data_IF_554609341582
#
_entry.id   IF_554609341582
#
_cell.length_a   1.000
_cell.length_b   1.000
_cell.length_c   1.000
_cell.angle_alpha   90.00
_cell.angle_beta   90.00
_cell.angle_gamma   90.00
#
_symmetry.space_group_name_H-M   'P 1'
#
loop_
_entity.id
_entity.type
_entity.pdbx_description
1 polymer ?
#
# COMPACT_ATOMS: atom_id res chain seq x y z
N UNK A 1 27.85 20.42 -42.53
CA UNK A 1 27.97 22.11 -41.66
C UNK A 1 27.11 21.83 -40.41
N UNK A 2 28.01 21.10 -39.02
CA UNK A 2 27.13 21.21 -37.84
C UNK A 2 26.07 22.00 -37.58
N UNK A 3 25.74 21.08 -36.75
CA UNK A 3 24.11 22.10 -35.65
C UNK A 3 24.75 23.11 -34.52
N UNK A 4 24.06 23.61 -34.43
CA UNK A 4 24.27 24.50 -33.00
C UNK A 4 23.62 23.94 -32.04
N UNK A 5 23.92 23.33 -31.13
CA UNK A 5 23.02 22.42 -29.94
C UNK A 5 23.81 23.48 -28.74
N UNK A 6 23.58 24.44 -28.34
CA UNK A 6 24.14 24.81 -26.78
C UNK A 6 24.28 23.84 -25.68
N UNK A 7 24.56 23.06 -25.57
CA UNK A 7 24.74 21.90 -24.15
C UNK A 7 25.36 22.69 -23.16
N UNK A 8 24.47 23.16 -22.14
CA UNK A 8 24.90 23.48 -20.51
C UNK A 8 26.19 23.48 -20.07
N UNK A 9 27.13 24.37 -19.74
CA UNK A 9 27.95 24.25 -18.60
C UNK A 9 27.33 25.08 -17.05
N UNK A 10 26.82 24.41 -16.11
CA UNK A 10 26.94 24.37 -14.68
C UNK A 10 28.23 23.94 -14.30
N UNK A 11 29.07 24.60 -13.99
CA UNK A 11 30.91 24.08 -13.15
C UNK A 11 30.14 25.23 -12.03
N UNK A 12 30.43 23.58 -10.88
CA UNK A 12 30.04 23.89 -9.63
C UNK A 12 31.29 25.02 -8.77
N UNK A 13 31.57 26.25 -8.50
CA UNK A 13 31.98 26.62 -7.72
C UNK A 13 32.11 26.06 -6.40
N UNK A 14 33.08 25.22 -5.88
CA UNK A 14 33.53 24.50 -4.69
C UNK A 14 32.99 24.87 -3.24
N UNK A 15 31.58 24.86 -2.99
CA UNK A 15 30.73 24.92 -1.76
C UNK A 15 31.61 23.72 -0.77
N UNK A 16 32.70 24.31 0.29
CA UNK A 16 32.83 23.62 0.63
C UNK A 16 32.04 23.01 1.65
N UNK A 17 31.99 21.75 1.96
CA UNK A 17 31.21 20.86 3.38
C UNK A 17 31.84 21.20 4.36
N UNK A 18 31.11 21.74 5.55
CA UNK A 18 31.60 21.67 6.82
C UNK A 18 31.04 20.96 7.45
N UNK A 19 29.79 20.01 7.24
CA UNK A 19 29.38 18.96 8.28
C UNK A 19 29.02 18.23 7.25
N UNK A 20 29.17 17.09 7.64
CA UNK A 20 28.33 15.76 6.73
C UNK A 20 27.94 15.02 8.14
N UNK A 21 26.39 14.41 8.02
CA UNK A 21 25.25 14.06 8.74
C UNK A 21 25.48 12.53 8.44
N UNK A 22 25.27 11.89 9.55
CA UNK A 22 24.93 10.69 9.74
C UNK A 22 24.37 9.78 8.32
N UNK A 23 24.54 8.86 7.36
CA UNK A 23 23.63 8.34 6.45
C UNK A 23 22.50 7.64 6.89
N UNK A 24 21.36 7.92 6.28
CA UNK A 24 20.27 6.92 7.18
C UNK A 24 19.79 6.17 5.45
N UNK A 25 19.96 5.18 5.32
CA UNK A 25 19.49 4.30 4.01
C UNK A 25 20.08 5.11 3.13
N UNK A 26 19.64 5.57 1.37
CA UNK A 26 19.96 6.14 0.46
C UNK A 26 20.30 7.77 1.20
N UNK A 27 19.46 8.32 1.82
CA UNK A 27 20.46 9.65 2.42
C UNK A 27 21.55 10.02 2.88
N UNK A 28 22.50 10.51 2.18
CA UNK A 28 23.50 11.61 2.96
C UNK A 28 23.00 13.16 2.70
N UNK A 29 22.73 13.38 4.14
CA UNK A 29 22.74 15.13 4.51
C UNK A 29 24.02 15.78 4.53
N UNK A 30 24.36 16.89 3.94
CA UNK A 30 25.59 17.68 3.63
C UNK A 30 25.19 19.24 4.12
N UNK A 31 26.28 19.65 4.78
CA UNK A 31 25.76 21.26 5.43
C UNK A 31 27.13 21.78 4.72
N UNK A 32 26.64 22.95 3.54
CA UNK A 32 27.62 23.53 3.08
C UNK A 32 28.05 24.91 3.58
N UNK A 33 29.26 25.59 3.68
CA UNK A 33 29.70 26.91 4.10
C UNK A 33 28.70 27.64 3.59
N UNK A 34 28.49 27.92 2.13
CA UNK A 34 27.89 28.94 1.66
C UNK A 34 26.51 28.20 1.10
N UNK A 35 25.17 28.81 0.74
CA UNK A 35 24.03 28.49 0.62
C UNK A 35 24.45 28.44 -1.27
N UNK A 36 23.67 27.19 -1.83
CA UNK A 36 24.10 26.35 -2.89
C UNK A 36 22.77 26.16 -3.98
N UNK A 37 22.88 26.59 -4.94
CA UNK A 37 21.34 26.70 -5.29
C UNK A 37 21.72 25.19 -6.42
N UNK A 38 20.35 24.49 -6.27
CA UNK A 38 20.48 23.22 -6.87
C UNK A 38 18.95 23.18 -7.27
N UNK A 39 18.91 22.23 -8.62
CA UNK A 39 17.49 21.80 -8.52
C UNK A 39 17.41 20.73 -7.89
N UNK A 40 15.85 20.66 -6.98
CA UNK A 40 15.69 19.61 -6.11
C UNK A 40 14.97 18.02 -7.21
N UNK A 41 16.03 16.98 -6.99
CA UNK A 41 15.93 15.85 -7.70
C UNK A 41 14.48 15.28 -7.56
N UNK A 42 13.36 15.33 -6.31
CA UNK A 42 12.37 15.15 -5.56
C UNK A 42 11.27 15.93 -6.15
N UNK A 43 11.12 17.17 -6.23
CA UNK A 43 10.01 18.34 -6.62
C UNK A 43 10.38 18.94 -7.71
N UNK A 44 11.52 18.48 -8.71
CA UNK A 44 11.57 20.18 -9.51
C UNK A 44 12.22 21.09 -9.16
N UNK A 45 11.49 21.54 -8.47
CA UNK A 45 11.69 23.51 -8.05
C UNK A 45 12.94 23.36 -7.85
N UNK A 46 13.90 24.64 -8.58
CA UNK A 46 15.31 25.38 -8.28
C UNK A 46 15.06 25.49 -6.69
N UNK A 47 15.98 25.46 -5.81
CA UNK A 47 16.52 25.64 -4.31
C UNK A 47 17.70 26.24 -4.06
N UNK A 48 17.62 26.96 -2.92
CA UNK A 48 19.08 27.42 -2.83
C UNK A 48 19.18 27.42 -1.17
N UNK A 49 20.11 26.57 -0.93
CA UNK A 49 20.25 26.01 1.07
C UNK A 49 21.80 25.59 0.86
N UNK A 50 21.89 25.72 2.17
CA UNK A 50 23.47 25.13 2.99
C UNK A 50 23.35 23.86 3.32
N UNK A 51 22.03 23.59 3.46
CA UNK A 51 21.53 21.55 3.45
C UNK A 51 21.23 21.13 2.13
N UNK A 52 22.08 19.93 1.63
CA UNK A 52 21.55 19.40 0.78
C UNK A 52 21.85 18.10 0.94
N UNK A 53 20.66 17.07 0.55
CA UNK A 53 20.77 15.65 1.00
C UNK A 53 21.09 15.12 -0.47
N UNK A 54 22.24 14.48 -1.05
CA UNK A 54 22.40 13.65 -1.83
C UNK A 54 21.89 11.88 -1.62
N UNK A 55 21.28 11.69 -2.78
CA UNK A 55 20.76 10.43 -2.73
C UNK A 55 21.14 9.26 -3.65
N UNK A 56 21.68 8.06 -2.52
CA UNK A 56 22.23 6.71 -2.92
C UNK A 56 23.58 7.03 -3.51
N UNK A 57 24.33 8.31 -2.98
CA UNK A 57 25.48 9.03 -3.68
C UNK A 57 25.88 10.01 -4.50
N UNK A 58 24.93 9.93 -5.18
CA UNK A 58 24.89 10.35 -6.79
C UNK A 58 24.58 12.32 -6.68
N UNK A 59 25.69 12.61 -6.94
CA UNK A 59 25.35 14.21 -6.93
C UNK A 59 24.62 15.29 -7.92
N UNK A 60 23.81 14.17 -8.38
CA UNK A 60 23.05 14.25 -9.44
C UNK A 60 21.03 14.56 -9.02
N UNK A 61 21.34 13.77 -8.01
CA UNK A 61 20.40 13.48 -7.55
C UNK A 61 20.15 14.23 -5.87
N UNK A 62 20.03 15.52 -5.91
CA UNK A 62 19.96 16.53 -4.85
C UNK A 62 18.95 16.93 -4.76
N UNK A 63 18.40 16.64 -3.22
CA UNK A 63 17.40 16.78 -2.43
C UNK A 63 17.23 17.73 -1.40
N UNK A 64 16.38 18.86 -1.82
CA UNK A 64 15.64 20.06 -0.69
C UNK A 64 15.44 19.22 0.93
N UNK A 65 15.54 20.38 1.90
CA UNK A 65 14.86 19.89 3.05
C UNK A 65 13.94 18.93 2.98
N UNK A 66 13.10 19.69 2.49
CA UNK A 66 11.43 19.43 2.82
C UNK A 66 11.12 17.84 2.24
N UNK A 67 11.96 17.70 0.91
CA UNK A 67 12.03 16.48 0.20
C UNK A 67 12.69 14.97 1.41
N UNK A 68 13.90 15.73 1.59
CA UNK A 68 14.88 14.68 2.55
C UNK A 68 13.54 14.62 3.92
N UNK A 69 13.22 15.62 4.46
CA UNK A 69 12.66 15.00 5.42
C UNK A 69 11.05 14.30 5.47
N UNK A 70 10.62 14.39 4.11
CA UNK A 70 9.47 13.02 3.77
C UNK A 70 10.23 11.92 3.49
N UNK A 71 11.52 12.08 2.76
CA UNK A 71 11.84 10.27 2.52
C UNK A 71 12.01 9.92 3.41
N UNK A 72 12.88 10.70 4.63
CA UNK A 72 13.69 10.27 5.79
C UNK A 72 12.39 9.43 6.91
N UNK A 73 11.00 10.20 6.68
CA UNK A 73 10.07 9.71 7.76
C UNK A 73 9.67 8.19 7.02
N UNK A 74 9.63 8.24 5.30
CA UNK A 74 9.36 6.90 5.11
C UNK A 74 10.66 5.76 5.37
N UNK A 75 11.72 5.75 5.15
CA UNK A 75 12.69 5.38 5.34
C UNK A 75 12.90 4.99 7.17
N UNK A 76 12.90 5.62 8.05
CA UNK A 76 12.59 5.49 9.37
C UNK A 76 11.39 4.36 9.29
N UNK A 77 10.46 4.79 8.83
CA UNK A 77 9.33 3.42 8.66
C UNK A 77 9.58 2.20 8.55
N UNK A 78 10.59 2.29 7.27
CA UNK A 78 10.94 1.10 6.48
C UNK A 78 11.92 0.12 6.92
N UNK A 79 12.56 0.69 7.78
CA UNK A 79 13.80 0.49 8.68
C UNK A 79 13.31 0.47 10.06
N UNK A 80 12.27 0.56 10.54
CA UNK A 80 12.27 0.12 11.91
C UNK A 80 12.00 -1.35 12.05
N UNK A 81 12.17 -1.78 13.62
CA UNK A 81 12.43 -3.06 14.16
C UNK A 81 10.67 -3.28 14.31
N UNK A 82 9.99 -2.55 14.08
CA UNK A 82 8.59 -2.89 14.30
C UNK A 82 7.71 -3.95 13.61
N UNK A 83 6.58 -4.95 13.67
CA UNK A 83 6.32 -6.43 12.89
C UNK A 83 5.59 -5.19 11.43
N UNK A 84 5.83 -6.08 10.57
CA UNK A 84 5.47 -5.61 8.84
C UNK A 84 4.15 -5.50 8.95
N UNK A 85 2.93 -5.61 9.81
CA UNK A 85 1.68 -5.36 9.85
C UNK A 85 1.89 -3.64 10.48
N UNK A 86 2.66 -3.48 11.25
CA UNK A 86 2.63 -2.14 11.95
C UNK A 86 3.49 -1.24 11.10
N UNK A 87 4.71 -1.60 10.39
CA UNK A 87 4.94 -0.71 9.16
C UNK A 87 3.94 -0.17 7.76
N UNK A 88 3.45 -1.28 7.55
CA UNK A 88 1.94 -0.63 6.62
C UNK A 88 1.39 0.16 7.06
N UNK A 89 0.45 -0.26 8.24
CA UNK A 89 -0.46 0.84 8.90
C UNK A 89 0.43 2.09 9.17
N UNK A 90 1.26 2.33 9.28
CA UNK A 90 2.65 4.00 9.10
C UNK A 90 2.81 4.03 8.10
N UNK A 91 2.70 3.39 7.14
CA UNK A 91 2.81 3.75 5.68
C UNK A 91 1.00 4.42 5.21
N UNK A 92 0.27 3.79 5.39
CA UNK A 92 -0.56 3.74 5.16
C UNK A 92 -1.13 5.45 5.64
N UNK A 93 -0.99 5.41 6.68
CA UNK A 93 -1.48 6.82 7.32
C UNK A 93 0.10 7.77 7.01
N UNK A 94 1.33 7.64 6.58
CA UNK A 94 2.06 8.31 5.88
C UNK A 94 1.58 9.20 4.81
N UNK A 95 0.78 7.86 3.89
CA UNK A 95 0.36 8.56 2.33
C UNK A 95 -0.84 9.25 2.06
N UNK A 96 -1.85 9.14 3.63
CA UNK A 96 -2.96 9.75 3.29
C UNK A 96 -2.14 11.15 4.18
N UNK A 97 -1.36 11.13 4.46
CA UNK A 97 -0.61 12.56 5.17
C UNK A 97 -0.15 13.54 4.01
N UNK A 98 0.63 13.01 3.03
CA UNK A 98 0.89 13.28 1.92
C UNK A 98 0.05 14.40 1.34
N UNK A 99 -0.94 14.09 1.48
CA UNK A 99 -2.11 14.77 0.48
C UNK A 99 -3.13 15.53 1.84
N UNK A 100 -3.53 16.91 1.35
CA UNK A 100 -4.43 17.11 2.46
C UNK A 100 -5.80 16.76 1.97
N UNK A 101 -6.67 17.19 3.56
CA UNK A 101 -8.16 16.55 3.18
C UNK A 101 -8.91 16.63 1.74
N UNK A 102 -8.89 17.92 1.48
CA UNK A 102 -9.14 18.78 0.20
C UNK A 102 -9.09 18.20 -0.86
N UNK A 103 -7.30 17.94 -0.76
CA UNK A 103 -7.21 16.75 -2.11
C UNK A 103 -7.63 15.00 -2.36
N UNK A 104 -7.63 14.69 -1.25
CA UNK A 104 -8.17 13.88 -0.85
C UNK A 104 -9.63 13.27 -1.35
N UNK A 105 -10.60 14.76 -1.13
CA UNK A 105 -11.85 14.38 -1.99
C UNK A 105 -11.94 14.92 -3.07
N UNK A 106 -10.96 15.77 -3.63
CA UNK A 106 -11.00 15.87 -4.86
C UNK A 106 -10.34 14.85 -6.01
N UNK A 107 -9.37 14.17 -5.39
CA UNK A 107 -8.47 12.07 -6.04
C UNK A 107 -9.85 12.01 -5.41
N UNK A 108 -10.92 11.34 -4.75
CA UNK A 108 -12.19 10.55 -5.24
C UNK A 108 -12.96 10.98 -5.91
N UNK A 109 -13.53 11.83 -5.92
CA UNK A 109 -14.27 12.78 -6.91
C UNK A 109 -13.72 12.47 -8.24
N UNK A 110 -12.34 12.51 -8.78
CA UNK A 110 -12.30 12.39 -10.27
C UNK A 110 -11.90 10.86 -10.31
N UNK A 111 -11.67 10.06 -9.54
CA UNK A 111 -11.45 8.63 -9.38
C UNK A 111 -13.07 7.94 -9.61
N UNK A 112 -13.77 8.18 -9.04
CA UNK A 112 -15.76 7.79 -9.29
C UNK A 112 -16.06 8.43 -10.75
N UNK A 113 -15.79 9.68 -11.16
CA UNK A 113 -15.54 10.00 -12.75
C UNK A 113 -14.43 9.14 -13.77
N UNK A 114 -14.03 8.79 -13.48
CA UNK A 114 -12.90 7.93 -14.58
C UNK A 114 -13.51 6.73 -14.75
N UNK A 115 -14.15 5.96 -13.11
CA UNK A 115 -14.21 4.77 -13.47
C UNK A 115 -15.86 4.82 -12.25
N UNK A 116 -16.73 4.29 -12.91
CA UNK A 116 -18.17 3.90 -12.38
C UNK A 116 -18.38 2.70 -11.20
N UNK A 117 -17.32 1.72 -11.56
CA UNK A 117 -17.36 0.95 -11.13
C UNK A 117 -16.84 1.09 -9.54
N UNK A 118 -16.16 2.14 -9.03
CA UNK A 118 -15.78 2.88 -8.19
C UNK A 118 -17.06 3.54 -6.78
N UNK A 119 -18.26 3.50 -7.81
CA UNK A 119 -19.48 3.57 -6.34
C UNK A 119 -19.71 2.28 -5.65
N UNK A 120 -18.81 1.00 -6.21
CA UNK A 120 -19.41 0.24 -5.44
C UNK A 120 -18.07 -0.20 -4.06
N UNK A 121 -17.25 0.45 -4.33
CA UNK A 121 -16.22 0.31 -3.55
C UNK A 121 -16.71 1.01 -2.18
N UNK A 122 -16.02 0.25 -0.85
CA UNK A 122 -16.11 0.91 0.55
C UNK A 122 -15.57 2.54 0.30
N UNK A 123 -16.50 3.26 1.12
CA UNK A 123 -15.43 4.53 1.43
C UNK A 123 -14.20 4.25 1.60
N UNK A 124 -13.70 3.82 2.29
CA UNK A 124 -12.54 3.67 3.12
C UNK A 124 -11.19 2.93 2.09
N UNK A 125 -11.63 1.61 1.01
CA UNK A 125 -11.09 1.30 0.03
C UNK A 125 -10.62 2.35 -1.43
N UNK A 126 -12.26 3.27 -1.21
CA UNK A 126 -12.03 4.26 -2.55
C UNK A 126 -10.99 5.75 -2.15
N UNK A 127 -10.95 6.05 -0.78
CA UNK A 127 -9.84 6.81 0.01
C UNK A 127 -8.58 6.35 -0.61
N UNK A 128 -8.32 5.31 -0.40
CA UNK A 128 -6.85 4.39 -0.70
C UNK A 128 -6.74 4.52 -2.02
N UNK A 129 -7.27 3.78 -2.60
CA UNK A 129 -6.92 3.81 -3.87
C UNK A 129 -6.99 4.80 -5.18
N UNK A 130 -8.03 6.17 -4.29
CA UNK A 130 -7.96 7.48 -5.42
C UNK A 130 -6.58 7.98 -4.55
N UNK A 131 -6.05 8.18 -3.44
CA UNK A 131 -5.15 8.64 -3.06
C UNK A 131 -3.52 8.18 -3.31
N UNK A 132 -3.63 7.06 -3.77
CA UNK A 132 -2.96 6.12 -4.28
C UNK A 132 -2.41 6.54 -5.87
N UNK A 133 -3.50 6.88 -6.26
CA UNK A 133 -3.60 7.09 -7.97
C UNK A 133 -3.00 8.53 -7.85
N UNK A 134 -3.78 9.84 -6.84
CA UNK A 134 -3.08 11.14 -6.89
C UNK A 134 -1.72 11.24 -6.74
N UNK A 135 -1.09 10.18 -5.51
CA UNK A 135 0.20 10.22 -5.40
C UNK A 135 1.11 10.14 -6.68
N UNK A 136 0.69 8.89 -7.17
CA UNK A 136 1.20 8.65 -8.06
C UNK A 136 1.43 9.15 -9.63
N UNK A 137 0.05 10.22 -9.96
CA UNK A 137 0.52 11.13 -10.76
C UNK A 137 1.94 12.07 -10.05
N UNK A 138 1.72 12.51 -8.99
CA UNK A 138 2.87 13.12 -8.61
C UNK A 138 3.93 12.61 -8.48
N UNK A 139 3.84 11.51 -8.32
CA UNK A 139 5.31 10.56 -8.29
C UNK A 139 5.96 10.32 -9.95
N UNK A 140 5.25 10.08 -10.89
CA UNK A 140 5.13 10.49 -12.43
C UNK A 140 6.36 11.87 -13.11
N UNK A 141 5.95 12.74 -12.60
CA UNK A 141 6.95 13.79 -12.95
C UNK A 141 8.33 13.52 -12.57
N UNK A 142 8.61 12.61 -11.53
CA UNK A 142 9.83 12.25 -11.36
C UNK A 142 10.48 10.91 -11.19
N UNK A 143 10.41 10.40 -12.32
CA UNK A 143 10.47 8.65 -12.36
C UNK A 143 11.43 7.76 -11.31
N UNK A 144 12.46 8.69 -10.65
CA UNK A 144 13.14 8.30 -9.58
C UNK A 144 12.70 8.38 -8.18
N UNK A 145 11.56 8.22 -7.66
CA UNK A 145 11.06 8.38 -6.34
C UNK A 145 10.90 7.25 -5.77
N UNK A 146 10.60 7.13 -4.13
CA UNK A 146 10.31 5.55 -3.95
C UNK A 146 8.35 5.76 -3.64
N UNK A 147 7.93 4.37 -4.99
CA UNK A 147 6.91 4.29 -4.99
C UNK A 147 5.82 3.42 -3.39
N UNK A 148 6.75 3.08 -2.61
CA UNK A 148 6.33 2.44 -1.49
C UNK A 148 4.68 2.99 -1.26
N UNK A 149 4.79 4.48 -0.82
CA UNK A 149 3.82 4.55 -0.17
C UNK A 149 2.13 4.35 -1.36
N UNK A 150 2.81 4.67 -2.44
CA UNK A 150 1.25 4.68 -3.79
C UNK A 150 0.98 2.80 -3.90
N UNK A 151 1.96 2.78 -3.98
CA UNK A 151 1.36 0.78 -3.70
C UNK A 151 0.70 0.32 -2.64
N UNK A 152 1.33 0.83 -1.20
CA UNK A 152 0.98 0.21 0.01
C UNK A 152 -0.79 1.00 -0.06
N UNK A 153 -1.32 1.83 -0.41
CA UNK A 153 -2.31 2.21 -0.63
C UNK A 153 -3.10 1.19 -1.62
N UNK A 154 -2.69 0.62 -2.67
CA UNK A 154 -3.29 0.32 -3.67
C UNK A 154 -3.72 -1.55 -2.82
N UNK A 155 -2.65 -1.76 -2.12
CA UNK A 155 -2.85 -2.72 -1.22
C UNK A 155 -4.13 -2.66 0.27
N UNK A 156 -3.98 -1.46 0.38
CA UNK A 156 -5.01 -1.44 1.71
C UNK A 156 -6.44 -1.31 1.27
N UNK A 157 -6.44 -0.66 0.04
CA UNK A 157 -7.73 -0.44 -0.41
C UNK A 157 -8.09 -1.95 -0.79
N UNK A 158 -7.97 -2.91 -1.18
CA UNK A 158 -7.82 -4.23 -1.55
C UNK A 158 -8.22 -4.91 0.56
N UNK A 159 -7.77 -4.47 1.35
CA UNK A 159 -7.88 -5.11 2.31
C UNK A 159 -9.13 -4.48 3.02
N UNK A 160 -8.98 -3.21 3.07
CA UNK A 160 -10.49 -2.27 3.54
C UNK A 160 -11.78 -2.54 2.97
N UNK A 161 -11.55 -3.26 1.31
CA UNK A 161 -12.80 -3.68 0.84
C UNK A 161 -12.74 -5.55 1.39
N UNK A 162 -11.93 -6.39 1.69
CA UNK A 162 -12.10 -7.63 1.98
C UNK A 162 -12.75 -7.31 3.40
N UNK A 163 -12.56 -6.62 4.57
CA UNK A 163 -12.82 -6.02 5.47
C UNK A 163 -13.93 -6.13 5.63
N UNK A 164 -14.84 -5.02 4.79
CA UNK A 164 -15.94 -4.41 4.69
C UNK A 164 -16.96 -5.56 4.02
N UNK A 165 -16.48 -6.71 3.07
CA UNK A 165 -17.19 -7.31 2.10
C UNK A 165 -17.31 -8.93 2.43
N UNK A 166 -16.38 -9.20 3.53
CA UNK A 166 -16.43 -10.81 3.93
C UNK A 166 -16.39 -10.48 5.17
N UNK A 167 -15.07 -9.92 5.82
CA UNK A 167 -14.72 -10.38 7.54
C UNK A 167 -15.89 -9.74 8.01
N UNK A 168 -16.60 -8.45 8.22
CA UNK A 168 -17.67 -7.69 9.08
C UNK A 168 -18.62 -8.95 8.25
N UNK A 169 -19.25 -9.27 7.56
CA UNK A 169 -20.50 -10.12 7.23
C UNK A 169 -20.28 -11.05 8.04
N UNK A 170 -19.24 -11.81 8.05
CA UNK A 170 -18.50 -13.23 8.45
C UNK A 170 -18.97 -13.29 10.11
N UNK A 171 -18.22 -12.03 10.26
CA UNK A 171 -18.53 -11.44 11.68
C UNK A 171 -19.87 -11.49 12.78
N UNK A 172 -20.91 -11.12 11.62
CA UNK A 172 -22.01 -10.56 12.27
C UNK A 172 -22.96 -12.17 11.73
N UNK A 173 -22.09 -12.68 11.18
CA UNK A 173 -22.87 -14.44 11.03
C UNK A 173 -22.66 -15.21 12.39
N UNK A 174 -21.63 -15.14 12.83
CA UNK A 174 -20.78 -15.73 14.08
C UNK A 174 -21.47 -15.18 14.78
N UNK A 175 -21.90 -14.23 15.03
CA UNK A 175 -22.44 -14.00 16.53
C UNK A 175 -23.30 -14.51 17.17
N UNK A 176 -23.22 -15.13 18.40
CA UNK A 176 -23.20 -16.47 19.24
C UNK A 176 -22.91 -17.61 19.03
N UNK A 177 -22.15 -18.04 18.11
CA UNK A 177 -21.20 -19.22 17.92
C UNK A 177 -19.80 -19.13 18.81
N UNK A 178 -19.31 -20.11 19.39
CA UNK A 178 -18.84 -20.59 20.61
C UNK A 178 -17.29 -20.59 19.65
N UNK A 179 -16.67 -19.49 19.53
CA UNK A 179 -15.42 -19.06 19.04
C UNK A 179 -13.67 -19.38 19.54
N UNK A 180 -14.14 -20.44 21.29
CA UNK A 180 -13.15 -20.50 21.69
C UNK A 180 -12.15 -21.26 21.14
N UNK A 181 -12.22 -22.34 20.23
CA UNK A 181 -11.22 -23.01 19.76
C UNK A 181 -10.85 -22.51 18.57
N UNK A 182 -11.52 -22.13 17.66
CA UNK A 182 -11.21 -21.20 16.48
C UNK A 182 -10.08 -20.60 17.05
N UNK A 183 -10.29 -19.20 18.12
CA UNK A 183 -9.26 -18.09 18.71
C UNK A 183 -8.52 -19.16 19.02
N UNK A 184 -7.63 -19.70 19.71
CA UNK A 184 -6.30 -21.10 19.81
C UNK A 184 -5.94 -21.34 18.58
N UNK A 185 -6.50 -21.40 17.62
CA UNK A 185 -6.47 -22.29 16.41
C UNK A 185 -5.18 -21.21 15.68
N UNK A 186 -4.01 -21.93 15.28
CA UNK A 186 -2.92 -21.26 14.75
C UNK A 186 -3.10 -19.89 13.49
N UNK A 187 -3.95 -20.61 12.69
CA UNK A 187 -3.97 -19.90 11.06
C UNK A 187 -5.64 -19.78 10.68
N UNK A 188 -6.50 -19.14 11.70
CA UNK A 188 -7.91 -18.93 11.75
C UNK A 188 -7.75 -18.10 13.03
N UNK A 189 -7.30 -18.49 13.66
CA UNK A 189 -7.28 -17.44 15.21
C UNK A 189 -6.88 -15.90 15.43
N UNK A 190 -6.21 -15.20 14.48
CA UNK A 190 -7.07 -13.89 14.15
C UNK A 190 -8.41 -13.81 13.46
N UNK A 191 -8.71 -14.16 12.46
CA UNK A 191 -10.04 -13.91 11.60
C UNK A 191 -11.15 -14.49 13.25
N UNK A 192 -10.73 -15.83 13.87
CA UNK A 192 -12.37 -16.02 15.01
C UNK A 192 -11.37 -14.61 15.85
N UNK A 193 -10.69 -14.26 16.03
CA UNK A 193 -10.35 -12.64 17.32
C UNK A 193 -11.48 -11.30 16.67
N UNK A 194 -11.27 -11.70 15.53
CA UNK A 194 -11.95 -10.38 14.51
C UNK A 194 -13.55 -10.94 14.75
N UNK A 195 -13.47 -12.08 14.39
CA UNK A 195 -15.04 -11.74 14.64
C UNK A 195 -16.28 -12.05 15.92
N UNK A 196 -15.48 -12.52 17.13
CA UNK A 196 -15.45 -12.10 18.26
C UNK A 196 -15.87 -10.87 19.20
N UNK A 197 -14.62 -10.08 18.28
CA UNK A 197 -15.16 -9.15 18.90
C UNK A 197 -14.64 -8.14 17.47
N UNK A 198 -15.39 -7.99 17.16
CA UNK A 198 -15.63 -6.63 15.86
C UNK A 198 -15.10 -5.59 15.87
N UNK A 199 -14.91 -4.52 17.55
CA UNK A 199 -14.20 -3.32 17.51
C UNK A 199 -12.87 -3.81 17.86
N UNK A 200 -12.29 -4.68 17.61
CA UNK A 200 -10.78 -5.41 17.25
C UNK A 200 -10.44 -4.66 16.27
N UNK A 201 -8.92 -4.37 16.17
CA UNK A 201 -8.29 -4.48 14.85
C UNK A 201 -8.66 -5.76 13.33
N UNK A 202 -8.89 -5.15 12.58
CA UNK A 202 -9.11 -6.49 11.37
C UNK A 202 -8.16 -6.99 11.12
N UNK A 203 -8.16 -8.08 10.69
CA UNK A 203 -7.33 -9.01 10.73
C UNK A 203 -6.28 -8.95 8.99
N UNK A 204 -5.06 -8.85 8.81
CA UNK A 204 -3.71 -8.05 7.78
C UNK A 204 -4.85 -9.27 6.65
N UNK A 205 -4.41 -8.66 5.31
CA UNK A 205 -4.05 -9.50 4.22
C UNK A 205 -2.92 -10.75 4.21
N UNK A 206 -2.20 -11.19 4.85
CA UNK A 206 -1.63 -11.90 4.82
C UNK A 206 -2.69 -13.06 6.02
N UNK A 207 -2.54 -12.78 7.03
CA UNK A 207 -3.74 -13.30 8.43
C UNK A 207 -4.77 -14.04 7.79
N UNK A 208 -5.28 -12.97 6.66
CA UNK A 208 -6.91 -13.36 5.99
C UNK A 208 -6.79 -14.37 4.92
N UNK A 209 -5.13 -14.33 4.49
CA UNK A 209 -4.97 -15.09 2.80
C UNK A 209 -4.58 -16.59 3.89
N UNK A 210 -4.08 -16.95 4.94
CA UNK A 210 -4.24 -17.95 5.38
C UNK A 210 -5.22 -18.82 6.14
N UNK A 211 -6.49 -17.90 6.57
CA UNK A 211 -7.52 -18.52 6.77
C UNK A 211 -7.84 -18.45 5.61
N UNK A 212 -7.77 -18.35 4.45
CA UNK A 212 -8.55 -18.89 2.94
C UNK A 212 -7.69 -20.11 2.93
N UNK A 213 -6.49 -20.08 2.79
CA UNK A 213 -5.47 -21.39 2.40
C UNK A 213 -6.20 -22.52 3.55
N UNK A 214 -6.50 -22.35 4.71
CA UNK A 214 -6.95 -23.42 6.01
C UNK A 214 -8.43 -23.53 5.13
N UNK A 215 -9.25 -22.74 4.98
CA UNK A 215 -11.03 -23.22 4.13
C UNK A 215 -10.29 -23.93 2.85
N UNK A 216 -9.80 -24.07 2.39
CA UNK A 216 -9.26 -24.32 1.05
C UNK A 216 -9.08 -25.61 1.19
N UNK A 217 -7.91 -26.05 2.29
CA UNK A 217 -7.32 -27.27 1.60
C UNK A 217 -7.25 -28.16 3.28
N UNK A 218 -7.99 -27.46 4.51
CA UNK A 218 -8.12 -28.18 5.44
C UNK A 218 -9.62 -29.17 5.90
N UNK A 219 -9.32 -30.32 5.53
CA UNK A 219 -10.42 -31.16 5.61
C UNK A 219 -11.11 -31.63 6.74
N UNK A 220 -9.87 -31.39 7.64
CA UNK A 220 -10.57 -31.82 9.39
C UNK A 220 -11.12 -31.06 9.61
N UNK A 221 -10.34 -29.13 9.42
CA UNK A 221 -11.10 -27.83 9.97
C UNK A 221 -12.65 -27.17 9.57
N UNK A 222 -12.71 -27.90 8.37
CA UNK A 222 -14.03 -27.63 7.79
C UNK A 222 -15.30 -28.85 8.66
N UNK A 223 -15.16 -29.28 9.21
CA UNK A 223 -16.10 -30.21 9.72
C UNK A 223 -15.65 -29.64 11.23
N UNK A 224 -14.77 -29.56 11.84
CA UNK A 224 -14.88 -29.20 13.34
C UNK A 224 -14.75 -27.11 13.62
N UNK A 225 -14.31 -26.58 12.70
CA UNK A 225 -14.41 -24.87 13.13
C UNK A 225 -15.99 -24.74 12.40
N UNK A 226 -16.42 -23.58 13.80
CA UNK A 226 -17.41 -23.24 13.78
C UNK A 226 -17.10 -22.23 13.06
N UNK A 227 -16.52 -21.37 13.02
CA UNK A 227 -16.06 -20.08 11.83
C UNK A 227 -15.81 -20.01 10.32
N UNK A 228 -15.22 -21.27 10.03
CA UNK A 228 -15.10 -21.96 8.83
C UNK A 228 -16.69 -22.66 8.66
N UNK A 229 -17.17 -22.78 8.76
CA UNK A 229 -18.67 -23.43 8.90
C UNK A 229 -19.86 -22.06 8.41
N UNK A 230 -19.58 -21.24 9.27
CA UNK A 230 -20.54 -19.55 9.31
C UNK A 230 -19.66 -19.11 7.96
N UNK A 231 -18.40 -19.57 7.69
CA UNK A 231 -18.07 -18.84 6.14
C UNK A 231 -18.48 -19.70 5.28
N UNK A 232 -18.96 -20.52 4.99
CA UNK A 232 -19.11 -21.84 3.94
C UNK A 232 -20.61 -20.94 3.85
N UNK A 233 -21.87 -20.77 5.07
CA UNK A 233 -22.87 -20.46 4.99
C UNK A 233 -23.33 -19.14 4.59
N UNK A 234 -22.03 -18.11 4.60
CA UNK A 234 -22.11 -16.91 4.08
C UNK A 234 -21.97 -17.00 2.72
N UNK A 235 -20.84 -17.73 2.48
CA UNK A 235 -20.60 -18.07 0.84
C UNK A 235 -21.71 -18.35 0.07
N UNK A 236 -22.33 -19.26 0.30
CA UNK A 236 -23.52 -20.21 -0.34
C UNK A 236 -24.36 -19.04 -0.92
N UNK A 237 -24.67 -17.98 -0.70
CA UNK A 237 -25.57 -16.52 -0.58
C UNK A 237 -24.32 -15.82 -2.48
N UNK A 238 -23.26 -16.14 -2.29
CA UNK A 238 -22.62 -15.04 -3.19
C UNK A 238 -22.54 -15.42 -4.87
N UNK A 239 -22.56 -14.93 -5.37
CA UNK A 239 -22.51 -15.38 -7.07
C UNK A 239 -20.88 -15.98 -7.41
N UNK A 240 -20.36 -15.28 -6.69
CA UNK A 240 -18.74 -15.64 -7.09
C UNK A 240 -18.09 -16.29 -6.32
N UNK A 241 -18.56 -17.38 -5.45
CA UNK A 241 -18.26 -18.23 -4.53
C UNK A 241 -17.26 -19.42 -4.73
N UNK A 242 -17.33 -19.68 -6.16
CA UNK A 242 -16.41 -20.30 -6.86
C UNK A 242 -15.09 -19.82 -6.86
N UNK A 243 -15.11 -18.44 -7.16
CA UNK A 243 -13.57 -17.99 -7.11
C UNK A 243 -12.96 -17.75 -6.02
N UNK A 244 -13.56 -17.27 -5.09
CA UNK A 244 -13.37 -17.13 -3.37
C UNK A 244 -12.76 -18.49 -3.16
N UNK A 245 -13.53 -20.00 -2.98
CA UNK A 245 -12.97 -20.97 -2.46
C UNK A 245 -12.14 -22.17 -3.63
N UNK A 246 -11.98 -21.33 -4.59
CA UNK A 246 -10.71 -21.93 -5.43
C UNK A 246 -9.46 -21.49 -4.89
N UNK A 247 -8.65 -22.71 -5.47
CA UNK A 247 -7.23 -22.74 -4.66
C UNK A 247 -6.16 -21.50 -5.91
N UNK A 248 -6.83 -21.63 -7.17
CA UNK A 248 -5.96 -20.73 -7.99
C UNK A 248 -7.10 -19.12 -7.83
N UNK A 249 -7.66 -19.33 -6.64
CA UNK A 249 -8.47 -18.24 -6.91
C UNK A 249 -8.41 -16.73 -5.80
N UNK A 250 -9.08 -16.26 -5.16
CA UNK A 250 -8.93 -15.29 -3.31
C UNK A 250 -7.47 -15.44 -3.06
N UNK A 251 -7.52 -16.44 -2.96
CA UNK A 251 -6.45 -16.98 -1.43
C UNK A 251 -4.90 -17.17 -2.63
N UNK A 252 -4.75 -16.94 -3.66
CA UNK A 252 -3.65 -17.00 -4.57
C UNK A 252 -3.42 -15.58 -5.13
N UNK A 253 -4.24 -14.72 -5.20
CA UNK A 253 -4.47 -13.18 -5.54
C UNK A 253 -4.00 -12.62 -4.62
N UNK A 254 -4.63 -12.66 -3.18
CA UNK A 254 -4.10 -12.30 -2.25
C UNK A 254 -2.81 -12.57 -1.67
N UNK A 255 -1.70 -13.86 -1.89
CA UNK A 255 -0.56 -14.18 -2.22
C UNK A 255 0.42 -13.76 -2.69
N UNK A 256 -0.21 -13.91 -3.98
CA UNK A 256 0.11 -12.42 -4.98
C UNK A 256 0.36 -11.03 -4.52
N UNK A 257 -0.62 -10.34 -3.97
CA UNK A 257 -0.56 -9.21 -3.81
C UNK A 257 0.65 -8.68 -2.76
N UNK A 258 0.13 -9.71 -1.75
CA UNK A 258 1.02 -10.08 -0.02
C UNK A 258 2.30 -9.85 -0.38
N UNK A 259 3.25 -11.17 -1.54
CA UNK A 259 4.34 -11.56 -1.27
C UNK A 259 5.01 -9.83 -2.34
N UNK A 260 4.52 -10.24 -3.80
CA UNK A 260 4.56 -9.18 -4.78
C UNK A 260 5.38 -7.94 -4.73
N UNK A 261 4.23 -7.23 -4.00
CA UNK A 261 3.77 -5.86 -3.77
C UNK A 261 3.62 -5.11 -2.29
N UNK A 262 2.43 -5.72 -0.99
CA UNK A 262 2.56 -5.10 0.04
C UNK A 262 3.17 -5.06 1.27
N UNK A 263 4.22 -6.46 1.23
CA UNK A 263 5.54 -7.21 2.31
C UNK A 263 6.46 -6.07 1.46
N UNK A 264 7.04 -5.85 -0.13
CA UNK A 264 8.21 -5.23 -0.02
C UNK A 264 7.57 -3.87 0.20
N UNK A 265 7.20 -2.82 -0.19
CA UNK A 265 6.63 -1.70 -0.05
C UNK A 265 6.60 -1.42 1.42
N UNK A 266 6.32 -2.59 2.88
CA UNK A 266 6.50 -2.17 4.25
C UNK A 266 8.21 -2.81 4.23
N UNK A 267 8.62 -3.15 3.53
CA UNK A 267 10.49 -3.58 4.46
C UNK A 267 11.28 -2.91 3.37
N UNK A 268 12.59 -2.93 3.38
CA UNK A 268 13.59 -1.56 3.06
C UNK A 268 13.80 -2.30 1.13
N UNK A 269 12.75 -2.58 0.55
CA UNK A 269 13.36 -2.71 -0.87
C UNK A 269 12.56 -1.30 -1.59
N UNK A 270 13.31 -0.81 -2.52
CA UNK A 270 12.74 0.51 -3.54
C UNK A 270 12.00 -0.20 -4.33
N UNK A 271 10.45 0.36 -4.35
CA UNK A 271 9.69 0.18 -5.08
C UNK A 271 9.23 1.05 -6.56
N UNK A 272 9.33 1.15 -7.59
CA UNK A 272 9.51 1.89 -8.95
C UNK A 272 8.34 1.78 -9.61
N UNK A 273 8.17 2.66 -10.57
CA UNK A 273 7.17 3.17 -10.93
C UNK A 273 6.42 1.73 -12.09
N UNK A 274 7.27 1.11 -12.44
CA UNK A 274 7.02 -0.48 -13.10
C UNK A 274 6.35 -1.33 -11.68
N UNK A 275 6.46 -1.29 -10.28
CA UNK A 275 5.91 -2.01 -9.29
C UNK A 275 4.59 -1.33 -9.33
N UNK A 276 4.41 0.08 -9.36
CA UNK A 276 3.71 0.63 -8.93
C UNK A 276 3.00 0.03 -10.43
N UNK A 277 2.38 0.29 -11.77
CA UNK A 277 1.82 0.14 -12.65
C UNK A 277 1.62 -1.64 -12.19
N UNK A 278 2.13 -2.49 -12.01
CA UNK A 278 2.05 -3.85 -12.25
C UNK A 278 0.49 -4.11 -11.02
N UNK A 279 1.05 -3.49 -9.98
CA UNK A 279 0.11 -3.28 -8.91
C UNK A 279 -1.28 -3.17 -8.65
N UNK A 280 -1.20 -1.92 -9.64
CA UNK A 280 -2.52 -1.14 -10.01
C UNK A 280 -3.35 -1.90 -10.86
N UNK A 281 -2.66 -2.79 -11.87
CA UNK A 281 -3.27 -3.63 -12.61
C UNK A 281 -4.00 -4.80 -12.52
N UNK A 282 -3.27 -5.53 -11.10
CA UNK A 282 -3.79 -6.07 -10.36
C UNK A 282 -4.73 -5.74 -9.33
N UNK A 283 -4.68 -4.71 -9.09
CA UNK A 283 -5.57 -4.30 -7.93
C UNK A 283 -7.04 -3.74 -8.48
N UNK A 284 -6.90 -2.86 -9.83
CA UNK A 284 -7.91 -2.06 -9.77
C UNK A 284 -7.84 -2.27 -11.52
N UNK A 285 -7.11 -2.74 -12.11
CA UNK A 285 -7.20 -2.73 -13.79
C UNK A 285 -8.62 -3.22 -14.50
N UNK A 286 -8.38 -3.70 -15.48
CA UNK A 286 -9.89 -3.93 -15.68
C UNK A 286 -10.88 -5.33 -15.17
N UNK A 287 -9.77 -6.22 -14.99
CA UNK A 287 -9.87 -8.04 -14.14
C UNK A 287 -9.49 -7.13 -12.82
N UNK A 288 -9.41 -6.52 -12.51
CA UNK A 288 -8.92 -6.06 -11.00
C UNK A 288 -9.46 -7.27 -9.77
N UNK A 289 -8.29 -7.29 -8.72
CA UNK A 289 -8.70 -7.51 -7.71
C UNK A 289 -10.12 -6.83 -6.71
N UNK A 290 -10.11 -5.78 -7.18
CA UNK A 290 -11.53 -5.06 -6.34
C UNK A 290 -12.55 -5.32 -6.71
N UNK A 291 -12.55 -5.10 -8.43
CA UNK A 291 -13.78 -5.24 -9.06
C UNK A 291 -14.47 -6.76 -8.86
N UNK A 292 -13.75 -7.86 -8.75
CA UNK A 292 -13.52 -9.05 -8.46
C UNK A 292 -14.03 -9.68 -7.10
N UNK A 293 -13.75 -8.92 -6.25
CA UNK A 293 -14.28 -9.28 -4.68
C UNK A 293 -15.14 -8.60 -4.58
N UNK A 294 -15.80 -7.79 -5.16
CA UNK A 294 -16.84 -6.68 -5.49
C UNK A 294 -18.40 -7.61 -6.33
N UNK A 295 -17.86 -8.10 -7.41
CA UNK A 295 -18.62 -9.37 -8.07
C UNK A 295 -18.61 -10.58 -7.47
N UNK A 296 -17.82 -11.15 -7.14
CA UNK A 296 -18.13 -12.34 -6.23
C UNK A 296 -18.46 -12.32 -4.49
N UNK A 297 -18.93 -11.68 -4.10
CA UNK A 297 -19.50 -11.25 -2.76
C UNK A 297 -21.34 -10.58 -3.07
N UNK A 298 -21.64 -10.26 -4.36
CA UNK A 298 -22.92 -9.96 -5.03
C UNK A 298 -23.84 -11.08 -4.12
N UNK A 299 -24.87 -11.03 -3.56
CA UNK A 299 -25.76 -11.85 -2.99
C UNK A 299 -26.54 -12.56 -4.60
N UNK A 300 -27.16 -13.42 -4.29
CA UNK A 300 -28.30 -13.85 -5.75
C UNK A 300 -29.10 -13.19 -4.78
N UNK A 301 -29.74 -12.12 -6.48
CA UNK A 301 -31.07 -11.84 -6.09
C UNK A 301 -32.35 -12.61 -5.69
#
# INVERSE_FOLDING_TARGET
>A
MHANAAVRKMEPVPSTVTKTYPQRGPLQQFRFAESTAFRCFRCGDLKKSKLITVYSGDWARKLCNGCYGRLLSLYEIKAGTAADDQRAELLAAALLSLVSLAQQQEAERLFRASDKRAEALSAEALRFVATAEHVAIQLESDAQLEWSPAVIGLCKAVEAEVVHRILRPLAALARGEDLSSDKADKDIGRVAGFCADPKRKPPELGSFSHFLQTVIHSRERRQTSRLIGCFFRLSVDWIGSNWILAADGLHHALTLLTTSYRNRAAHIDELARRDYIDCRELVAGAQGLLWKLILSTECHR
#
